data_IF_622232204335
#
_entry.id   IF_622232204335
#
_cell.length_a   1.000
_cell.length_b   1.000
_cell.length_c   1.000
_cell.angle_alpha   90.00
_cell.angle_beta   90.00
_cell.angle_gamma   90.00
#
_symmetry.space_group_name_H-M   'P 1'
#
loop_
_entity.id
_entity.type
_entity.pdbx_description
1 polymer ?
#
# COMPACT_ATOMS: atom_id res chain seq x y z
N UNK A 1 32.31 -9.84 28.86
CA UNK A 1 31.55 -9.78 28.51
C UNK A 1 30.99 -9.28 27.05
N UNK A 2 32.04 -9.05 25.86
CA UNK A 2 31.71 -8.61 25.28
C UNK A 2 30.36 -9.87 24.28
N UNK A 3 30.74 -11.14 24.68
CA UNK A 3 29.80 -12.20 23.94
C UNK A 3 28.13 -12.47 24.19
N UNK A 4 27.93 -11.18 25.30
CA UNK A 4 26.41 -11.13 25.06
C UNK A 4 26.19 -10.98 24.06
N UNK A 5 26.98 -9.88 23.18
CA UNK A 5 25.82 -9.46 21.58
C UNK A 5 25.54 -10.36 20.70
N UNK A 6 26.46 -11.38 20.92
CA UNK A 6 25.92 -12.10 19.75
C UNK A 6 25.02 -12.87 19.79
N UNK A 7 24.35 -13.50 20.60
CA UNK A 7 23.71 -13.80 20.73
C UNK A 7 22.36 -13.38 20.37
N UNK A 8 22.25 -12.37 20.24
CA UNK A 8 21.26 -11.49 19.74
C UNK A 8 20.85 -11.38 18.44
N UNK A 9 22.21 -11.82 17.72
CA UNK A 9 21.53 -11.69 16.37
C UNK A 9 21.23 -12.58 15.55
N UNK A 10 21.87 -14.04 16.19
CA UNK A 10 21.10 -15.11 15.72
C UNK A 10 19.95 -15.84 15.70
N UNK A 11 18.98 -15.05 16.87
CA UNK A 11 18.07 -15.69 16.96
C UNK A 11 16.97 -14.89 15.59
N UNK A 12 17.38 -13.78 15.63
CA UNK A 12 16.81 -13.15 14.93
C UNK A 12 16.51 -13.21 13.18
N UNK A 13 17.65 -13.59 12.64
CA UNK A 13 17.47 -14.37 11.65
C UNK A 13 16.72 -15.57 11.48
N UNK A 14 16.50 -16.40 11.83
CA UNK A 14 15.77 -17.42 11.96
C UNK A 14 14.11 -17.39 12.28
N UNK A 15 13.88 -16.34 12.52
CA UNK A 15 12.33 -16.39 12.47
C UNK A 15 11.84 -15.88 11.46
N UNK A 16 12.55 -15.02 10.67
CA UNK A 16 11.84 -14.21 9.27
C UNK A 16 11.66 -15.28 8.30
N UNK A 17 12.33 -16.23 8.47
CA UNK A 17 12.37 -16.92 7.04
C UNK A 17 10.78 -17.93 6.85
N UNK A 18 10.01 -18.03 8.42
CA UNK A 18 8.92 -18.69 8.44
C UNK A 18 7.55 -17.98 9.45
N UNK A 19 6.41 -17.96 8.89
CA UNK A 19 5.77 -17.36 9.35
C UNK A 19 4.85 -18.39 9.98
N UNK A 20 4.55 -18.90 11.25
CA UNK A 20 3.34 -19.36 11.70
C UNK A 20 1.88 -19.07 12.05
N UNK A 21 1.03 -19.88 12.11
CA UNK A 21 -0.10 -19.08 12.49
C UNK A 21 0.03 -18.61 13.67
N UNK A 22 0.69 -18.32 14.55
CA UNK A 22 0.45 -17.88 15.82
C UNK A 22 1.23 -16.66 15.46
N UNK A 23 2.49 -16.15 14.75
CA UNK A 23 2.91 -14.95 14.37
C UNK A 23 1.42 -14.40 13.34
N UNK A 24 0.72 -14.87 12.67
CA UNK A 24 -0.26 -14.26 12.21
C UNK A 24 -1.10 -13.73 12.90
N UNK A 25 -1.23 -14.62 13.43
CA UNK A 25 -2.07 -13.62 14.78
C UNK A 25 -1.86 -12.50 15.54
N UNK A 26 -0.81 -12.80 15.48
CA UNK A 26 -0.12 -11.16 16.52
C UNK A 26 -0.18 -10.22 15.33
N UNK A 27 0.40 -10.11 14.13
CA UNK A 27 0.22 -9.90 12.90
C UNK A 27 -0.94 -9.29 12.38
N UNK A 28 -1.75 -9.66 13.08
CA UNK A 28 -3.51 -9.03 13.06
C UNK A 28 -3.87 -7.59 13.60
N UNK A 29 -2.69 -7.38 14.57
CA UNK A 29 -3.08 -5.98 15.32
C UNK A 29 -2.49 -5.25 14.78
N UNK A 30 -1.46 -5.39 13.70
CA UNK A 30 -0.70 -4.41 13.20
C UNK A 30 -1.40 -3.40 12.16
N UNK A 31 -1.48 -2.14 12.19
CA UNK A 31 -2.10 -1.58 11.51
C UNK A 31 -1.63 -1.30 10.23
N UNK A 32 -2.36 -0.87 9.13
CA UNK A 32 -1.29 -0.62 7.39
C UNK A 32 -1.85 0.35 7.19
N UNK A 33 -1.58 1.17 6.09
CA UNK A 33 -1.67 2.23 5.52
C UNK A 33 -2.31 1.57 4.42
N UNK A 34 -3.73 2.04 3.85
CA UNK A 34 -4.10 1.90 2.83
C UNK A 34 -4.29 3.35 2.12
N UNK A 35 -3.82 2.94 0.97
CA UNK A 35 -3.69 3.95 -0.35
C UNK A 35 -4.42 3.64 -1.24
N UNK A 36 -5.55 4.82 -2.15
CA UNK A 36 -5.86 4.45 -3.40
C UNK A 36 -5.54 5.48 -4.33
N UNK A 37 -4.97 5.05 -5.58
CA UNK A 37 -4.13 5.30 -6.27
C UNK A 37 -4.85 5.59 -7.43
N UNK A 38 -5.28 7.33 -7.67
CA UNK A 38 -5.93 7.62 -9.32
C UNK A 38 -5.30 7.80 -10.70
N UNK A 39 -4.17 7.62 -10.01
CA UNK A 39 -3.18 7.77 -11.56
C UNK A 39 -2.39 8.69 -11.33
N UNK A 40 -1.20 9.26 -12.15
CA UNK A 40 -0.09 9.79 -12.45
C UNK A 40 0.10 10.60 -13.73
N UNK A 41 0.62 11.59 -13.90
CA UNK A 41 0.98 12.03 -15.03
C UNK A 41 2.64 12.72 -15.19
N UNK A 42 2.47 12.77 -16.26
CA UNK A 42 4.35 13.72 -16.35
C UNK A 42 3.96 14.68 -16.95
N UNK A 43 4.69 15.97 -16.32
CA UNK A 43 4.94 17.28 -16.88
C UNK A 43 6.35 17.79 -16.45
N UNK A 44 6.52 18.61 -17.59
CA UNK A 44 8.16 19.32 -17.41
C UNK A 44 7.77 20.44 -16.12
N UNK A 45 9.11 20.88 -16.14
CA UNK A 45 8.52 21.66 -14.86
C UNK A 45 8.50 22.93 -15.35
N UNK A 46 8.60 23.56 -16.45
CA UNK A 46 8.02 25.02 -16.65
C UNK A 46 6.48 24.74 -17.05
N UNK A 47 5.94 23.66 -17.11
CA UNK A 47 4.73 23.56 -17.32
C UNK A 47 4.04 23.25 -15.52
N UNK A 48 4.73 22.80 -14.95
CA UNK A 48 4.77 22.77 -13.17
C UNK A 48 4.25 24.40 -12.66
N UNK A 49 5.28 25.01 -12.96
CA UNK A 49 5.50 26.47 -12.84
C UNK A 49 4.61 27.18 -12.85
N UNK A 50 3.60 26.68 -13.97
CA UNK A 50 2.62 27.79 -14.81
C UNK A 50 0.94 26.90 -14.16
N UNK A 51 1.11 26.32 -13.15
CA UNK A 51 -0.02 25.48 -12.50
C UNK A 51 -0.72 26.79 -11.27
N UNK A 52 -2.40 27.00 -11.49
CA UNK A 52 -2.67 27.90 -10.44
C UNK A 52 -4.60 27.36 -10.21
N UNK A 53 -4.73 27.80 -9.47
CA UNK A 53 -6.01 27.76 -9.22
C UNK A 53 -6.92 27.58 -10.29
N UNK A 54 -7.51 26.71 -10.69
CA UNK A 54 -8.42 26.17 -12.09
C UNK A 54 -7.53 25.30 -12.86
N UNK A 55 -6.49 25.17 -12.76
CA UNK A 55 -5.02 24.49 -13.75
C UNK A 55 -6.16 22.92 -13.38
N UNK A 56 -5.77 22.11 -15.06
CA UNK A 56 -6.51 20.83 -14.82
C UNK A 56 -5.05 20.30 -15.46
N UNK A 57 -4.81 19.04 -14.97
CA UNK A 57 -3.91 18.45 -14.90
C UNK A 57 -4.20 16.72 -15.62
N UNK A 58 -4.20 16.34 -16.70
CA UNK A 58 -4.53 15.27 -17.36
C UNK A 58 -3.98 13.91 -16.77
N UNK A 59 -4.56 12.61 -16.01
CA UNK A 59 -4.24 11.60 -15.55
C UNK A 59 -4.16 10.92 -16.62
N UNK A 60 -2.96 9.76 -16.20
CA UNK A 60 -3.14 8.61 -17.49
C UNK A 60 -3.92 7.46 -17.36
N UNK A 61 -5.01 7.57 -16.72
CA UNK A 61 -5.99 6.53 -16.83
C UNK A 61 -7.38 6.82 -16.98
N UNK A 62 -7.73 5.69 -17.60
CA UNK A 62 -9.08 6.31 -18.37
C UNK A 62 -10.34 6.31 -17.21
N UNK A 63 -11.26 7.30 -17.55
CA UNK A 63 -11.96 7.51 -16.52
C UNK A 63 -13.63 6.49 -16.53
N UNK A 64 -13.25 5.40 -15.28
CA UNK A 64 -14.12 4.49 -14.84
C UNK A 64 -13.34 3.15 -14.87
N UNK A 65 -12.40 3.09 -15.27
CA UNK A 65 -11.64 2.89 -14.77
C UNK A 65 -10.71 2.14 -13.34
N UNK A 66 -10.53 1.01 -12.68
CA UNK A 66 -10.62 0.78 -11.40
C UNK A 66 -9.06 0.97 -10.95
N UNK A 67 -9.17 1.47 -9.67
CA UNK A 67 -8.23 2.09 -9.22
C UNK A 67 -6.92 1.14 -8.20
N UNK A 68 -5.58 1.39 -8.61
CA UNK A 68 -5.05 0.52 -7.82
C UNK A 68 -5.10 0.88 -6.26
N UNK A 69 -5.25 0.31 -5.14
CA UNK A 69 -5.34 -0.12 -3.91
C UNK A 69 -4.31 -0.50 -3.42
N UNK A 70 -3.05 -0.11 -2.65
CA UNK A 70 -2.09 -0.19 -2.17
C UNK A 70 -2.16 -0.25 -0.38
N UNK A 71 -1.51 -1.16 0.28
CA UNK A 71 -1.26 -1.47 1.53
C UNK A 71 0.38 -1.00 1.92
N UNK A 72 0.71 -0.06 2.87
CA UNK A 72 2.32 0.28 2.76
C UNK A 72 2.65 0.51 1.69
N UNK A 73 2.39 1.01 0.37
CA UNK A 73 2.88 1.14 -0.80
C UNK A 73 3.23 0.26 -1.84
N UNK A 74 2.20 -1.22 -0.92
CA UNK A 74 2.39 -2.70 -2.09
C UNK A 74 1.06 -2.73 -2.68
N UNK A 75 0.94 -2.63 -4.00
CA UNK A 75 -0.43 -3.15 -4.27
C UNK A 75 -0.93 -4.53 -3.96
N UNK A 76 -2.05 -4.44 -3.54
CA UNK A 76 -3.01 -5.48 -3.16
C UNK A 76 -4.09 -5.67 -3.94
N UNK A 77 -4.58 -4.80 -4.90
CA UNK A 77 -5.53 -4.77 -4.76
C UNK A 77 -6.59 -3.90 -5.95
N UNK A 78 -7.35 -3.63 -6.41
CA UNK A 78 -8.08 -2.99 -7.60
C UNK A 78 -9.17 -2.55 -7.34
N UNK A 79 -9.85 -1.43 -7.25
CA UNK A 79 -11.26 -1.28 -6.85
C UNK A 79 -11.88 -0.25 -7.25
N UNK A 80 -12.89 0.44 -6.89
CA UNK A 80 -13.59 1.90 -7.46
C UNK A 80 -13.96 2.67 -6.10
N UNK A 81 -14.15 3.72 -6.12
CA UNK A 81 -14.71 4.51 -5.58
C UNK A 81 -16.09 5.14 -4.92
N UNK A 82 -16.65 4.68 -4.13
CA UNK A 82 -18.07 4.59 -3.51
C UNK A 82 -17.77 5.63 -2.50
N UNK A 83 -19.40 5.97 -2.23
CA UNK A 83 -19.81 6.90 -1.23
C UNK A 83 -20.25 6.23 0.03
N UNK A 84 -19.85 6.37 1.49
CA UNK A 84 -20.08 5.69 2.36
C UNK A 84 -20.61 6.99 3.17
N UNK A 85 -21.84 7.28 3.14
CA UNK A 85 -21.72 8.52 3.86
C UNK A 85 -21.73 9.80 3.89
N UNK A 86 -21.41 10.55 4.27
CA UNK A 86 -20.18 11.48 4.35
C UNK A 86 -18.82 11.62 3.41
N UNK A 87 -18.29 10.12 3.49
CA UNK A 87 -17.30 9.82 3.15
C UNK A 87 -17.18 9.00 1.56
N UNK A 88 -15.58 8.80 1.30
CA UNK A 88 -15.62 8.34 0.55
C UNK A 88 -15.63 6.76 0.95
N UNK A 89 -15.34 6.09 0.32
CA UNK A 89 -14.93 4.17 0.28
C UNK A 89 -14.72 3.75 -0.93
N UNK A 90 -13.85 2.93 -0.58
CA UNK A 90 -13.47 2.42 -1.47
C UNK A 90 -14.35 0.73 -1.59
N UNK A 91 -14.63 0.14 -3.16
CA UNK A 91 -15.13 -1.50 -3.43
C UNK A 91 -14.42 -1.84 -3.85
N UNK A 92 -13.68 -3.16 -3.70
CA UNK A 92 -12.58 -3.78 -4.06
C UNK A 92 -13.27 -4.46 -4.94
N UNK A 93 -12.72 -4.41 -6.51
CA UNK A 93 -13.03 -5.65 -7.54
C UNK A 93 -12.32 -6.57 -7.74
N UNK A 94 -10.66 -6.54 -7.23
CA UNK A 94 -9.60 -7.67 -7.73
C UNK A 94 -8.38 -7.47 -6.02
N UNK A 95 -8.53 -8.76 -5.69
CA UNK A 95 -7.57 -8.94 -4.61
C UNK A 95 -6.91 -9.71 -4.58
N UNK A 96 -5.41 -9.56 -4.41
CA UNK A 96 -4.29 -10.86 -4.72
C UNK A 96 -5.16 -11.61 -3.19
N UNK A 97 -3.96 -12.67 -3.34
CA UNK A 97 -3.65 -13.45 -2.16
C UNK A 97 -3.49 -13.03 -0.74
N UNK A 98 -4.31 -12.70 0.60
CA UNK A 98 -4.14 -12.16 1.66
C UNK A 98 -2.53 -12.34 2.02
N UNK A 99 -2.50 -13.93 2.10
CA UNK A 99 -0.85 -14.60 3.04
C UNK A 99 0.30 -13.67 1.66
N UNK A 100 -0.29 -13.69 0.75
CA UNK A 100 1.66 -13.18 -0.07
C UNK A 100 1.50 -11.83 -0.14
N UNK A 101 0.15 -11.27 0.37
CA UNK A 101 0.48 -9.44 0.30
C UNK A 101 1.14 -9.34 1.78
N UNK A 102 0.89 -10.09 2.91
CA UNK A 102 1.31 -9.57 4.07
C UNK A 102 2.99 -10.02 3.81
N UNK A 103 3.32 -11.27 3.68
CA UNK A 103 4.74 -11.66 2.90
C UNK A 103 5.44 -10.43 2.37
N UNK A 104 5.12 -9.74 2.06
CA UNK A 104 5.37 -8.22 1.10
C UNK A 104 5.40 -7.40 1.79
N UNK A 105 4.86 -6.37 2.86
CA UNK A 105 4.17 -5.98 3.58
C UNK A 105 5.83 -5.90 4.68
#
# INVERSE_FOLDING_TARGET
MAELDQENNVETESDQSDVSIDNLKVLENIEVKLTVEVGSSQLKIRDLLRLNEGSVVELERLAGDPLDILANGVQIARGEVVMVGERFGVRFTEVSNPQDTVKKL
#
